data_IF_878119695411
#
_entry.id   IF_878119695411
#
_cell.length_a   1.000
_cell.length_b   1.000
_cell.length_c   1.000
_cell.angle_alpha   90.00
_cell.angle_beta   90.00
_cell.angle_gamma   90.00
#
_symmetry.space_group_name_H-M   'P 1'
#
loop_
_entity.id
_entity.type
_entity.pdbx_description
1 polymer ?
#
# COMPACT_ATOMS: atom_id res chain seq x y z
N UNK A 1 9.31 17.26 4.16
CA UNK A 1 10.12 18.39 2.76
C UNK A 1 10.28 16.73 2.06
N UNK A 2 10.54 17.56 0.62
CA UNK A 2 10.06 17.08 -0.43
C UNK A 2 11.04 15.54 -0.47
N UNK A 3 10.02 15.07 -1.14
CA UNK A 3 10.80 12.71 -1.59
C UNK A 3 10.66 12.73 -2.91
N UNK A 4 11.55 12.79 -3.63
CA UNK A 4 11.67 12.01 -4.86
C UNK A 4 11.05 10.24 -4.68
N UNK A 5 9.90 10.63 -5.91
CA UNK A 5 9.10 9.06 -5.70
C UNK A 5 9.63 8.29 -7.27
N UNK A 6 10.79 8.55 -7.81
CA UNK A 6 11.54 7.65 -8.70
C UNK A 6 11.48 5.89 -9.10
N UNK A 7 11.42 5.88 -9.96
CA UNK A 7 10.83 4.07 -9.89
C UNK A 7 11.26 3.59 -11.09
N UNK A 8 11.77 2.75 -11.17
CA UNK A 8 13.18 1.83 -12.05
C UNK A 8 12.28 -0.03 -12.10
N UNK A 9 12.60 -0.43 -13.21
CA UNK A 9 12.76 -1.72 -13.56
C UNK A 9 14.12 -2.16 -14.07
N UNK A 10 14.40 -3.12 -13.61
CA UNK A 10 15.84 -4.04 -13.83
C UNK A 10 15.55 -5.42 -13.98
N UNK A 11 15.18 -5.73 -15.21
CA UNK A 11 15.21 -7.07 -15.31
C UNK A 11 16.35 -8.31 -15.32
N UNK A 12 15.79 -8.93 -14.91
CA UNK A 12 17.05 -10.70 -15.46
C UNK A 12 18.45 -10.33 -15.08
N UNK A 13 18.63 -9.99 -14.11
CA UNK A 13 19.94 -9.27 -13.51
C UNK A 13 20.41 -8.04 -14.54
N UNK A 14 19.62 -7.41 -14.88
CA UNK A 14 19.98 -6.03 -15.76
C UNK A 14 19.70 -6.55 -17.35
N UNK A 15 19.42 -7.46 -18.00
CA UNK A 15 19.12 -7.57 -19.23
C UNK A 15 17.75 -6.69 -20.18
N UNK A 16 17.08 -5.86 -19.05
CA UNK A 16 16.46 -4.60 -19.54
C UNK A 16 16.09 -3.77 -18.37
N UNK A 17 17.22 -2.47 -18.59
CA UNK A 17 16.59 -1.13 -17.44
C UNK A 17 15.97 -0.79 -18.01
N UNK A 18 15.28 0.00 -16.99
CA UNK A 18 15.03 1.68 -17.24
C UNK A 18 14.03 2.28 -16.19
N UNK A 19 13.80 3.52 -16.10
CA UNK A 19 13.37 4.44 -15.12
C UNK A 19 12.96 5.22 -15.56
N UNK A 20 11.75 5.76 -15.10
CA UNK A 20 10.94 6.79 -15.20
C UNK A 20 10.95 7.99 -15.23
N UNK A 21 11.95 8.21 -15.02
CA UNK A 21 12.69 9.84 -14.49
C UNK A 21 12.40 10.91 -15.76
N UNK A 22 13.13 10.61 -17.05
CA UNK A 22 13.20 11.42 -18.22
C UNK A 22 13.58 10.03 -19.47
N UNK A 23 13.32 10.69 -20.66
CA UNK A 23 13.80 9.76 -21.45
C UNK A 23 15.14 9.56 -21.46
N UNK A 24 16.16 9.63 -21.37
CA UNK A 24 17.62 9.38 -21.02
C UNK A 24 18.06 8.03 -20.30
N UNK A 25 16.75 7.99 -18.83
CA UNK A 25 16.75 7.14 -18.15
C UNK A 25 15.74 5.66 -18.84
N UNK A 26 14.60 6.02 -19.95
CA UNK A 26 13.77 5.38 -20.43
C UNK A 26 14.46 4.65 -21.08
N UNK A 27 15.50 5.43 -22.00
CA UNK A 27 16.73 4.13 -23.09
C UNK A 27 18.20 4.73 -22.13
N UNK A 28 17.90 3.98 -21.05
CA UNK A 28 19.51 4.06 -20.32
C UNK A 28 20.04 2.78 -21.20
N UNK A 29 19.54 2.15 -21.58
CA UNK A 29 20.34 1.42 -22.29
C UNK A 29 19.71 1.48 -24.06
N UNK A 30 21.21 2.25 -24.87
CA UNK A 30 20.64 3.19 -26.16
C UNK A 30 20.00 2.17 -27.14
N UNK A 31 20.92 0.82 -27.01
CA UNK A 31 20.08 -0.48 -28.27
C UNK A 31 18.47 -0.59 -28.04
N UNK A 32 17.54 0.00 -26.75
CA UNK A 32 16.20 -0.30 -26.69
C UNK A 32 15.73 0.58 -27.86
N UNK A 33 16.28 1.73 -28.19
CA UNK A 33 15.94 3.13 -29.48
C UNK A 33 15.66 2.07 -30.41
N UNK A 34 16.16 1.48 -30.42
CA UNK A 34 15.69 0.31 -32.44
C UNK A 34 15.18 -0.54 -31.85
N UNK A 35 14.56 -1.16 -30.79
CA UNK A 35 13.91 -2.31 -29.86
C UNK A 35 12.29 -1.64 -30.36
N UNK A 36 11.79 -2.36 -30.97
CA UNK A 36 9.77 -1.84 -31.02
C UNK A 36 9.19 -2.35 -30.23
N UNK A 37 9.51 -3.14 -29.42
CA UNK A 37 8.82 -3.77 -28.60
C UNK A 37 8.89 -2.24 -27.31
N UNK A 38 9.75 -1.66 -27.05
CA UNK A 38 10.04 -0.57 -26.23
C UNK A 38 9.33 0.44 -26.73
N UNK A 39 9.16 0.78 -28.07
CA UNK A 39 8.11 1.70 -28.79
C UNK A 39 6.53 1.40 -28.33
N UNK A 40 6.60 -0.09 -28.53
CA UNK A 40 5.18 -0.40 -28.42
C UNK A 40 4.79 -0.08 -26.35
N UNK A 41 5.45 -0.34 -25.88
CA UNK A 41 5.81 -0.68 -24.31
C UNK A 41 5.36 1.01 -23.65
N UNK A 42 5.44 2.15 -24.44
CA UNK A 42 5.58 3.18 -24.01
C UNK A 42 4.42 3.80 -24.66
N UNK A 43 4.11 3.75 -25.89
CA UNK A 43 2.36 3.74 -26.66
C UNK A 43 1.04 3.03 -25.28
N UNK A 44 1.78 1.65 -25.07
CA UNK A 44 0.70 1.03 -24.42
C UNK A 44 0.39 1.66 -22.74
N UNK A 45 1.50 2.50 -22.41
CA UNK A 45 1.40 3.20 -20.96
C UNK A 45 0.52 4.32 -21.21
N UNK A 46 0.81 5.11 -22.34
CA UNK A 46 -0.30 5.83 -22.65
C UNK A 46 -1.55 5.84 -22.80
N UNK A 47 -1.94 4.59 -23.80
CA UNK A 47 -3.37 3.91 -24.26
C UNK A 47 -3.53 3.32 -22.80
N UNK A 48 -2.90 3.01 -21.91
CA UNK A 48 -3.71 2.25 -20.71
C UNK A 48 -4.00 3.01 -19.76
N UNK A 49 -2.94 4.15 -19.20
CA UNK A 49 -3.11 5.67 -18.61
C UNK A 49 -5.04 6.18 -19.10
N UNK A 50 -5.25 6.22 -20.74
CA UNK A 50 -6.47 6.79 -20.96
C UNK A 50 -7.38 5.49 -20.78
N UNK A 51 -7.33 4.52 -20.93
CA UNK A 51 -8.25 3.61 -20.51
C UNK A 51 -8.95 3.79 -18.87
N UNK A 52 -7.84 3.55 -18.18
CA UNK A 52 -7.82 3.73 -16.73
C UNK A 52 -8.47 4.57 -16.47
N UNK A 53 -8.28 5.87 -16.70
CA UNK A 53 -8.89 7.02 -16.02
C UNK A 53 -10.25 7.14 -16.48
N UNK A 54 -10.64 6.81 -17.70
CA UNK A 54 -12.28 6.43 -18.12
C UNK A 54 -12.69 5.97 -17.31
N UNK A 55 -12.25 4.15 -17.26
CA UNK A 55 -13.04 3.03 -16.55
C UNK A 55 -13.64 3.44 -15.30
N UNK A 56 -12.10 4.25 -14.46
CA UNK A 56 -12.37 4.94 -13.04
C UNK A 56 -13.34 6.22 -12.88
N UNK A 57 -13.46 7.10 -13.89
CA UNK A 57 -14.86 8.00 -14.16
C UNK A 57 -16.08 7.34 -14.35
N UNK A 58 -16.01 6.41 -15.27
CA UNK A 58 -17.20 5.63 -15.12
C UNK A 58 -17.48 5.10 -14.23
N UNK A 59 -17.19 4.51 -13.38
CA UNK A 59 -16.99 3.66 -12.03
C UNK A 59 -17.78 4.65 -10.83
N UNK A 60 -16.89 5.95 -10.74
CA UNK A 60 -17.12 6.90 -9.81
C UNK A 60 -18.73 7.00 -9.90
N UNK A 61 -19.07 7.44 -11.31
CA UNK A 61 -20.39 7.79 -11.74
C UNK A 61 -21.75 6.68 -11.35
N UNK A 62 -21.69 5.19 -11.18
CA UNK A 62 -22.16 4.10 -10.97
C UNK A 62 -22.43 3.41 -9.19
N UNK A 63 -23.28 3.09 -9.01
CA UNK A 63 -22.86 2.44 -8.09
C UNK A 63 -22.22 1.71 -7.79
N UNK A 64 -21.37 1.19 -6.19
CA UNK A 64 -20.59 0.60 -6.43
C UNK A 64 -20.93 -0.99 -6.61
N UNK A 65 -19.26 -1.65 -7.34
CA UNK A 65 -20.02 -3.02 -8.12
C UNK A 65 -20.92 -2.81 -8.87
N UNK A 66 -21.24 -2.21 -9.97
CA UNK A 66 -22.29 -2.03 -11.06
C UNK A 66 -21.26 -1.87 -12.30
N UNK A 67 -20.05 -1.41 -12.88
CA UNK A 67 -19.65 -1.18 -13.89
C UNK A 67 -19.27 -2.54 -14.16
N UNK A 68 -19.11 -2.37 -15.89
CA UNK A 68 -18.97 -3.96 -16.78
C UNK A 68 -18.00 -4.43 -16.57
N UNK A 69 -17.22 -3.99 -16.27
CA UNK A 69 -15.93 -4.74 -15.64
C UNK A 69 -15.62 -4.71 -14.61
N UNK A 70 -16.45 -4.43 -13.68
CA UNK A 70 -16.25 -4.57 -12.28
C UNK A 70 -15.83 -6.06 -11.63
N UNK A 71 -16.18 -7.13 -12.34
CA UNK A 71 -15.69 -8.21 -12.03
C UNK A 71 -14.59 -9.09 -12.95
N UNK A 72 -13.85 -7.94 -13.84
CA UNK A 72 -12.82 -8.39 -14.98
C UNK A 72 -11.93 -8.29 -14.24
N UNK A 73 -10.75 -9.27 -14.25
CA UNK A 73 -9.30 -9.42 -13.51
C UNK A 73 -8.59 -8.62 -14.96
N UNK A 74 -7.33 -8.60 -14.13
CA UNK A 74 -6.31 -7.51 -15.15
C UNK A 74 -5.80 -8.45 -16.20
N UNK A 75 -5.96 -9.72 -16.37
CA UNK A 75 -5.49 -10.78 -17.31
C UNK A 75 -7.01 -10.45 -18.66
N UNK A 76 -8.17 -10.67 -18.17
CA UNK A 76 -9.30 -10.21 -19.05
C UNK A 76 -9.36 -9.06 -19.92
N UNK A 77 -8.75 -8.17 -19.27
CA UNK A 77 -8.72 -6.74 -19.84
C UNK A 77 -7.18 -6.69 -20.47
N UNK A 78 -6.49 -7.41 -20.47
CA UNK A 78 -5.31 -7.42 -21.06
C UNK A 78 -5.64 -7.74 -22.72
N UNK A 79 -6.42 -9.37 -22.61
CA UNK A 79 -6.45 -10.08 -23.67
C UNK A 79 -7.25 -9.50 -24.41
N UNK A 80 -8.60 -8.94 -24.11
CA UNK A 80 -9.89 -7.77 -24.19
C UNK A 80 -9.26 -6.60 -25.53
N UNK A 81 -8.41 -5.82 -24.53
CA UNK A 81 -8.14 -4.83 -25.08
C UNK A 81 -6.06 -4.94 -26.24
N UNK A 82 -6.16 -6.18 -26.27
CA UNK A 82 -5.10 -7.00 -27.08
C UNK A 82 -3.64 -5.70 -26.56
N UNK A 83 -3.37 -5.81 -25.50
CA UNK A 83 -1.88 -5.12 -24.50
C UNK A 83 -1.15 -6.52 -25.17
N UNK A 84 0.34 -6.17 -25.39
CA UNK A 84 1.50 -6.84 -25.13
C UNK A 84 1.67 -7.37 -24.15
N UNK A 85 2.71 -8.82 -23.77
CA UNK A 85 3.28 -9.48 -22.50
C UNK A 85 4.41 -8.44 -22.25
N UNK A 86 4.61 -8.02 -23.54
CA UNK A 86 6.15 -6.69 -22.81
C UNK A 86 5.67 -5.50 -22.35
N UNK A 87 4.45 -5.20 -22.43
CA UNK A 87 4.25 -4.04 -21.74
C UNK A 87 3.84 -4.40 -20.15
N UNK A 88 3.39 -5.66 -20.19
CA UNK A 88 2.60 -6.10 -18.99
C UNK A 88 3.80 -6.35 -18.07
N UNK A 89 4.50 -7.43 -18.83
CA UNK A 89 5.64 -8.09 -17.82
C UNK A 89 7.16 -7.03 -17.55
N UNK A 90 7.15 -5.59 -18.07
CA UNK A 90 8.19 -4.92 -17.72
C UNK A 90 7.66 -3.39 -17.56
N UNK A 91 6.65 -3.19 -17.45
CA UNK A 91 5.56 -1.33 -17.09
C UNK A 91 4.97 -1.85 -15.97
N UNK A 92 3.77 -2.67 -16.29
CA UNK A 92 2.36 -2.78 -15.49
C UNK A 92 2.59 -3.30 -14.19
N UNK A 93 2.80 -4.82 -14.00
CA UNK A 93 3.63 -6.01 -13.03
C UNK A 93 4.54 -5.50 -12.30
N UNK A 94 5.42 -4.90 -12.53
CA UNK A 94 6.19 -4.34 -12.18
C UNK A 94 5.86 -2.81 -11.01
N UNK A 95 5.15 -2.17 -11.76
CA UNK A 95 4.34 -0.84 -10.96
C UNK A 95 3.17 -1.81 -9.67
N UNK A 96 2.36 -2.69 -10.19
CA UNK A 96 1.54 -3.31 -9.41
C UNK A 96 2.38 -3.86 -8.10
N UNK A 97 2.82 -4.86 -8.77
CA UNK A 97 3.84 -5.28 -7.79
C UNK A 97 4.78 -4.41 -6.59
N UNK A 98 5.22 -3.58 -6.94
CA UNK A 98 5.99 -2.47 -6.66
C UNK A 98 4.60 -1.48 -5.04
N UNK A 99 3.58 -1.74 -5.85
CA UNK A 99 2.83 -1.29 -4.75
C UNK A 99 2.01 -1.35 -3.45
N UNK A 100 1.64 -3.14 -3.92
CA UNK A 100 1.04 -4.38 -2.95
C UNK A 100 1.88 -4.92 -2.11
N UNK A 101 3.55 -5.00 -3.17
CA UNK A 101 4.15 -6.05 -2.42
C UNK A 101 3.59 -7.31 -2.98
N UNK A 102 2.88 -7.90 -3.83
CA UNK A 102 2.63 -8.75 -3.91
C UNK A 102 3.27 -9.66 -4.97
N UNK A 103 2.94 -10.59 -4.99
CA UNK A 103 3.64 -11.56 -6.19
C UNK A 103 2.71 -11.23 -7.51
N UNK A 104 3.40 -12.05 -8.40
CA UNK A 104 2.87 -11.38 -10.18
C UNK A 104 2.03 -12.34 -10.47
N UNK A 105 1.95 -13.49 -9.63
CA UNK A 105 0.83 -14.37 -10.61
C UNK A 105 -0.58 -14.05 -9.75
N UNK A 106 -0.35 -13.78 -8.11
CA UNK A 106 -1.77 -13.54 -7.72
C UNK A 106 -2.68 -11.90 -8.09
N UNK A 107 -1.41 -11.06 -8.88
CA UNK A 107 -2.07 -9.50 -9.27
C UNK A 107 -2.45 -9.76 -10.46
N UNK A 108 -2.43 -10.36 -11.03
CA UNK A 108 -3.16 -10.82 -12.59
C UNK A 108 -4.57 -11.26 -12.87
N UNK A 109 -4.55 -12.29 -12.07
CA UNK A 109 -6.20 -12.78 -12.33
C UNK A 109 -6.61 -12.79 -11.25
N UNK A 110 -6.48 -12.51 -9.88
CA UNK A 110 -7.20 -12.19 -8.94
C UNK A 110 -7.86 -10.61 -8.45
N UNK A 111 -6.71 -9.74 -8.83
CA UNK A 111 -7.07 -8.08 -8.84
C UNK A 111 -8.29 -8.08 -9.70
N UNK A 112 -9.26 -7.46 -9.01
CA UNK A 112 -10.31 -6.32 -9.89
C UNK A 112 -10.17 -5.41 -10.63
N UNK A 113 -10.22 -4.88 -11.27
CA UNK A 113 -9.81 -4.22 -12.66
C UNK A 113 -9.69 -2.61 -11.97
N UNK A 114 -11.18 -2.56 -11.89
CA UNK A 114 -11.75 -1.14 -11.55
C UNK A 114 -11.41 -0.88 -10.17
N UNK A 115 -11.34 -1.87 -9.25
CA UNK A 115 -10.62 -0.86 -8.08
C UNK A 115 -8.51 -0.82 -8.38
N UNK A 116 -8.43 -1.40 -8.94
CA UNK A 116 -7.14 -1.19 -9.58
C UNK A 116 -6.69 0.39 -10.18
N UNK A 117 -7.97 0.71 -11.08
CA UNK A 117 -7.84 2.04 -12.19
C UNK A 117 -8.46 2.94 -11.17
N UNK A 118 -9.30 2.82 -10.12
CA UNK A 118 -9.16 3.86 -9.30
C UNK A 118 -8.44 4.27 -8.30
N UNK A 119 -7.58 3.04 -7.75
CA UNK A 119 -6.47 3.12 -7.09
C UNK A 119 -5.38 4.05 -7.95
N UNK A 120 -5.27 3.89 -8.81
CA UNK A 120 -3.87 4.20 -9.67
C UNK A 120 -3.95 5.44 -9.98
N UNK A 121 -5.16 6.38 -10.67
CA UNK A 121 -6.16 7.40 -10.80
C UNK A 121 -6.09 8.16 -9.39
N UNK A 122 -6.57 7.75 -8.23
CA UNK A 122 -6.59 8.66 -6.86
C UNK A 122 -5.49 8.57 -6.29
N UNK A 123 -3.84 7.63 -6.44
CA UNK A 123 -2.57 8.05 -6.11
C UNK A 123 -1.68 8.62 -7.34
N UNK A 124 -2.42 9.14 -8.47
CA UNK A 124 -2.08 10.15 -9.49
C UNK A 124 -0.71 9.26 -10.24
N UNK A 125 -0.96 7.90 -10.34
CA UNK A 125 -0.03 6.63 -10.80
C UNK A 125 -0.35 6.62 -12.64
N UNK A 126 -1.39 7.44 -12.84
CA UNK A 126 -1.81 7.47 -14.36
C UNK A 126 -0.82 8.55 -15.14
N UNK A 127 -0.74 9.68 -14.39
CA UNK A 127 0.03 10.66 -15.05
C UNK A 127 1.28 10.73 -15.49
N UNK A 128 1.70 11.30 -16.65
CA UNK A 128 2.33 11.43 -17.41
C UNK A 128 3.35 12.78 -17.20
N UNK A 129 2.39 13.64 -16.92
CA UNK A 129 2.94 15.41 -16.46
C UNK A 129 2.15 15.36 -15.04
N UNK A 130 2.72 15.98 -14.57
CA UNK A 130 2.36 17.09 -13.39
C UNK A 130 1.91 16.07 -12.04
N UNK A 131 2.94 15.10 -12.38
CA UNK A 131 3.27 14.30 -10.91
C UNK A 131 3.36 15.15 -9.75
N UNK A 132 2.44 14.52 -8.48
CA UNK A 132 2.35 15.19 -7.70
C UNK A 132 3.60 15.27 -6.94
N UNK A 133 3.81 16.01 -5.67
CA UNK A 133 5.07 16.13 -5.05
C UNK A 133 4.68 15.19 -3.78
N UNK A 134 5.73 14.41 -3.72
CA UNK A 134 5.35 13.16 -2.32
C UNK A 134 6.41 14.18 -1.07
N UNK A 135 5.93 13.81 0.02
CA UNK A 135 6.39 14.19 1.02
C UNK A 135 7.07 13.65 2.15
N UNK A 136 8.28 13.59 2.42
CA UNK A 136 8.41 12.77 3.93
C UNK A 136 8.53 13.66 4.96
N UNK A 137 8.61 12.92 6.44
CA UNK A 137 8.92 13.25 7.47
C UNK A 137 9.95 13.67 7.84
N UNK A 138 10.35 14.35 8.46
CA UNK A 138 12.01 14.60 8.94
C UNK A 138 11.85 13.57 9.84
N UNK A 139 12.97 12.80 10.40
CA UNK A 139 13.15 11.77 10.78
C UNK A 139 12.23 10.64 11.25
N UNK A 140 11.96 10.67 9.71
CA UNK A 140 10.41 9.37 9.93
C UNK A 140 9.56 9.10 10.14
N UNK A 141 8.43 8.44 10.04
CA UNK A 141 7.20 8.10 10.72
C UNK A 141 7.14 8.09 12.56
N UNK A 142 8.10 7.69 12.74
CA UNK A 142 8.18 7.37 14.58
C UNK A 142 8.07 9.08 15.07
N UNK A 143 8.18 10.19 14.51
CA UNK A 143 8.18 10.93 15.21
C UNK A 143 7.05 11.91 15.63
N UNK A 144 5.76 11.23 14.23
CA UNK A 144 4.23 11.57 14.92
C UNK A 144 3.50 10.49 15.59
N UNK A 145 4.40 9.25 16.08
CA UNK A 145 4.15 8.00 16.57
C UNK A 145 4.46 8.86 17.74
N UNK A 146 5.35 9.25 18.09
CA UNK A 146 5.61 9.71 19.87
C UNK A 146 5.17 10.86 20.42
N UNK A 147 4.47 11.57 19.16
CA UNK A 147 3.85 12.69 19.46
C UNK A 147 2.50 12.43 20.44
N UNK A 148 2.13 11.19 19.68
CA UNK A 148 0.50 10.93 19.59
C UNK A 148 0.85 10.21 21.15
N UNK A 149 1.47 9.11 21.04
CA UNK A 149 1.61 8.57 22.68
C UNK A 149 1.67 9.42 23.43
N UNK A 150 2.95 10.33 23.02
CA UNK A 150 2.82 11.81 24.44
C UNK A 150 1.38 12.15 25.01
N UNK A 151 0.25 12.20 24.01
CA UNK A 151 -1.26 12.94 24.15
C UNK A 151 -2.04 11.74 24.85
N UNK A 152 -1.24 10.86 24.90
CA UNK A 152 -2.33 9.61 25.75
C UNK A 152 -2.63 9.62 27.13
N UNK A 153 -3.11 9.62 27.36
CA UNK A 153 -3.53 9.20 28.91
C UNK A 153 -2.90 7.76 29.62
N UNK A 154 -3.50 6.83 28.68
CA UNK A 154 -2.71 5.43 29.04
C UNK A 154 -2.14 4.87 27.74
N UNK A 155 -0.88 3.96 27.96
CA UNK A 155 -0.11 3.71 26.44
C UNK A 155 0.18 2.57 27.07
N UNK A 156 0.48 1.42 26.88
CA UNK A 156 0.88 -0.04 27.44
C UNK A 156 1.57 -0.99 26.44
N UNK A 157 2.81 -0.28 26.74
CA UNK A 157 3.90 -0.95 25.56
C UNK A 157 4.13 -2.76 25.81
N UNK A 158 4.14 -3.77 25.15
CA UNK A 158 4.51 -5.06 25.40
C UNK A 158 3.66 -5.53 26.43
N UNK A 159 2.63 -5.68 26.23
CA UNK A 159 1.31 -5.64 26.69
C UNK A 159 0.33 -6.91 25.72
N UNK A 160 0.77 -7.67 25.08
CA UNK A 160 0.19 -8.29 24.50
C UNK A 160 -1.66 -8.79 24.64
N UNK A 161 -2.12 -8.54 24.26
CA UNK A 161 -3.82 -8.61 24.25
C UNK A 161 -3.97 -10.00 23.66
N UNK A 162 -4.68 -11.40 24.10
CA UNK A 162 -5.06 -12.68 23.80
C UNK A 162 -6.35 -12.87 24.13
N UNK A 163 -6.94 -12.07 23.97
CA UNK A 163 -8.46 -12.45 24.39
C UNK A 163 -9.12 -11.31 24.51
N UNK A 164 -10.52 -11.08 24.23
CA UNK A 164 -11.55 -10.42 24.76
C UNK A 164 -12.95 -11.48 24.89
N UNK A 165 -13.81 -10.91 25.73
CA UNK A 165 -15.27 -11.62 26.14
C UNK A 165 -16.14 -10.31 26.33
N UNK A 166 -17.32 -10.58 25.47
CA UNK A 166 -18.25 -9.63 25.34
C UNK A 166 -19.46 -9.56 26.20
N UNK A 167 -19.77 -9.06 27.69
CA UNK A 167 -20.43 -8.88 28.27
C UNK A 167 -21.87 -7.80 27.65
N UNK A 168 -23.22 -7.90 28.33
CA UNK A 168 -24.13 -7.63 27.65
C UNK A 168 -23.95 -5.66 28.05
N UNK A 169 -23.18 -5.34 29.13
CA UNK A 169 -22.45 -3.96 29.66
C UNK A 169 -21.22 -3.12 29.64
N UNK A 170 -20.55 -4.11 29.17
CA UNK A 170 -18.89 -4.26 29.68
C UNK A 170 -18.27 -5.46 28.27
N UNK A 171 -16.79 -5.27 28.36
CA UNK A 171 -15.90 -6.05 27.30
C UNK A 171 -15.05 -6.17 28.65
N UNK A 172 -14.72 -7.48 28.55
CA UNK A 172 -13.18 -7.64 29.17
C UNK A 172 -11.89 -8.05 28.23
N UNK A 173 -10.97 -7.73 28.41
CA UNK A 173 -9.62 -7.68 27.21
C UNK A 173 -8.78 -7.89 28.30
N UNK A 174 -8.07 -9.54 27.90
CA UNK A 174 -7.35 -10.27 28.24
C UNK A 174 -5.71 -10.47 28.46
N UNK A 175 -5.23 -10.06 28.77
CA UNK A 175 -3.59 -10.01 28.46
C UNK A 175 -2.92 -11.58 28.75
N UNK A 176 -1.89 -11.08 28.20
CA UNK A 176 -0.99 -12.40 27.96
C UNK A 176 -0.39 -13.08 29.55
N UNK A 177 -0.15 -12.34 29.98
CA UNK A 177 0.03 -12.44 31.24
C UNK A 177 -1.06 -11.96 32.90
N UNK A 178 -1.93 -12.67 31.89
CA UNK A 178 -3.27 -12.89 32.74
C UNK A 178 -4.00 -11.91 33.62
N UNK A 179 -3.54 -10.66 33.52
CA UNK A 179 -4.08 -9.43 33.41
C UNK A 179 -5.56 -9.29 32.36
N UNK A 180 -6.69 -9.08 33.55
CA UNK A 180 -7.95 -9.13 33.07
C UNK A 180 -8.41 -7.32 33.32
N UNK A 181 -9.19 -6.51 32.24
CA UNK A 181 -9.37 -5.36 32.59
C UNK A 181 -10.68 -5.04 31.87
N UNK A 182 -11.77 -4.40 32.40
CA UNK A 182 -12.50 -4.24 32.09
C UNK A 182 -13.22 -2.83 31.30
N UNK A 183 -13.40 -2.59 29.83
CA UNK A 183 -13.90 -1.40 29.28
C UNK A 183 -15.35 -1.50 28.72
N UNK A 184 -15.63 -0.24 28.24
CA UNK A 184 -17.48 -0.09 27.76
C UNK A 184 -17.27 -0.40 26.50
N UNK A 185 -16.11 -0.21 25.70
CA UNK A 185 -15.77 -0.96 24.09
C UNK A 185 -14.68 -0.94 23.58
N UNK A 186 -14.42 -1.74 22.64
CA UNK A 186 -12.91 -2.53 22.20
C UNK A 186 -13.08 -2.19 20.80
N UNK A 187 -11.84 -0.98 20.18
CA UNK A 187 -11.61 -0.74 18.85
C UNK A 187 -10.12 -1.90 18.57
N UNK A 188 -10.51 -3.14 17.77
CA UNK A 188 -9.61 -3.43 17.26
C UNK A 188 -8.97 -2.63 15.68
N UNK A 189 -7.61 -2.36 16.49
CA UNK A 189 -6.40 -1.86 15.53
C UNK A 189 -5.67 -2.56 14.97
N UNK A 190 -5.52 -4.22 15.17
CA UNK A 190 -4.77 -5.10 14.69
C UNK A 190 -4.84 -5.11 13.11
N UNK A 191 -4.70 -6.27 13.06
CA UNK A 191 -4.72 -7.34 11.26
C UNK A 191 -5.78 -8.30 11.70
N UNK A 192 -7.11 -8.38 10.43
CA UNK A 192 -7.98 -9.16 11.25
C UNK A 192 -7.69 -10.80 11.12
N UNK A 193 -6.97 -10.99 11.44
CA UNK A 193 -6.62 -12.60 11.19
C UNK A 193 -5.82 -12.44 12.87
N UNK A 194 -5.39 -11.70 13.22
CA UNK A 194 -5.41 -11.20 15.30
C UNK A 194 -6.55 -10.87 15.69
N UNK A 195 -7.49 -10.33 15.27
CA UNK A 195 -8.61 -10.39 15.92
C UNK A 195 -9.81 -11.19 15.99
N UNK A 196 -9.61 -11.97 14.86
CA UNK A 196 -10.35 -13.10 15.29
C UNK A 196 -9.68 -14.18 15.70
N UNK A 197 -8.69 -14.27 16.43
CA UNK A 197 -7.67 -15.06 17.40
C UNK A 197 -8.08 -14.42 18.45
N UNK A 198 -8.34 -13.14 18.90
CA UNK A 198 -8.16 -12.43 20.03
C UNK A 198 -9.91 -12.57 20.47
N UNK A 199 -10.64 -12.87 19.50
CA UNK A 199 -12.25 -13.11 20.14
C UNK A 199 -12.47 -14.35 19.95
N UNK A 200 -11.37 -15.13 19.55
CA UNK A 200 -11.72 -16.80 19.96
C UNK A 200 -13.48 -17.42 19.66
N UNK A 201 -13.76 -18.48 20.34
CA UNK A 201 -15.27 -18.67 20.20
C UNK A 201 -16.29 -17.56 20.54
N UNK A 202 -16.29 -16.23 20.98
CA UNK A 202 -16.76 -15.17 21.06
C UNK A 202 -17.16 -14.80 19.59
N UNK A 203 -15.99 -14.44 18.39
CA UNK A 203 -16.27 -14.28 17.62
C UNK A 203 -17.98 -14.59 17.10
N UNK A 204 -18.79 -13.95 16.22
CA UNK A 204 -20.07 -14.91 15.26
C UNK A 204 -19.26 -15.16 14.40
N UNK A 205 -20.58 -15.92 13.73
CA UNK A 205 -20.66 -16.71 12.11
C UNK A 205 -20.24 -15.50 11.61
N UNK A 206 -20.93 -14.29 11.63
CA UNK A 206 -20.65 -13.07 10.78
C UNK A 206 -19.72 -12.02 10.48
N UNK A 207 -19.00 -12.04 11.79
CA UNK A 207 -17.45 -11.55 12.10
C UNK A 207 -16.30 -12.67 11.18
N UNK A 208 -16.58 -14.17 11.65
CA UNK A 208 -15.79 -15.16 11.11
C UNK A 208 -15.74 -14.55 9.38
N UNK A 209 -16.75 -14.36 9.04
CA UNK A 209 -16.98 -14.51 7.49
C UNK A 209 -16.38 -12.91 7.31
N UNK A 210 -16.63 -11.81 7.61
CA UNK A 210 -16.18 -10.48 7.03
C UNK A 210 -14.46 -10.35 7.49
N UNK A 211 -14.13 -10.92 8.62
CA UNK A 211 -13.19 -10.33 9.28
C UNK A 211 -12.01 -11.22 8.46
N UNK A 212 -12.64 -13.34 8.45
CA UNK A 212 -11.69 -13.89 7.42
C UNK A 212 -11.44 -13.98 5.85
N UNK A 213 -11.90 -12.83 5.34
CA UNK A 213 -11.77 -13.04 4.10
C UNK A 213 -10.57 -11.94 3.98
N UNK A 214 -10.32 -10.98 4.31
CA UNK A 214 -8.80 -10.36 4.16
C UNK A 214 -7.95 -11.49 5.11
N UNK A 215 -6.76 -11.34 3.35
CA UNK A 215 -5.82 -12.65 3.73
C UNK A 215 -4.25 -11.46 3.68
N UNK A 216 -3.15 -11.49 4.96
CA UNK A 216 -2.02 -11.57 4.50
C UNK A 216 -0.63 -12.22 3.71
N UNK A 217 -0.60 -11.38 3.34
CA UNK A 217 1.18 -11.69 2.79
C UNK A 217 2.49 -11.36 3.34
N UNK A 218 3.15 -12.48 3.57
CA UNK A 218 4.51 -12.09 4.47
C UNK A 218 5.17 -11.25 3.43
N UNK A 219 6.36 -10.21 4.27
CA UNK A 219 6.96 -10.02 3.95
C UNK A 219 8.77 -9.61 4.11
N UNK A 220 9.47 -9.73 3.75
CA UNK A 220 10.59 -9.95 4.81
C UNK A 220 11.76 -8.34 4.17
N UNK A 221 12.36 -7.33 4.81
CA UNK A 221 12.83 -6.31 4.69
C UNK A 221 14.11 -6.18 5.65
N UNK A 222 15.13 -6.00 4.47
CA UNK A 222 16.48 -5.73 5.27
C UNK A 222 17.53 -4.40 4.88
N UNK A 223 17.71 -3.86 5.54
CA UNK A 223 18.31 -2.40 6.16
C UNK A 223 19.62 -2.80 5.19
N UNK A 224 20.42 -2.43 4.47
CA UNK A 224 21.87 -2.65 4.19
C UNK A 224 22.63 -1.13 3.23
N UNK A 225 23.87 -1.95 2.78
CA UNK A 225 24.38 -1.08 1.98
C UNK A 225 24.76 -1.82 0.75
N UNK A 226 24.23 -2.91 0.76
CA UNK A 226 24.66 -3.79 -0.67
C UNK A 226 24.10 -3.61 -1.73
N UNK A 227 24.46 -2.50 -2.63
CA UNK A 227 24.52 -1.81 -4.18
C UNK A 227 24.40 -2.93 -5.21
N UNK A 228 25.04 -4.35 -5.14
CA UNK A 228 24.26 -5.05 -5.92
C UNK A 228 22.93 -5.55 -5.76
N UNK A 229 22.21 -5.52 -4.89
CA UNK A 229 20.85 -5.10 -5.18
C UNK A 229 20.05 -4.13 -5.41
N UNK A 230 20.66 -3.51 -6.20
CA UNK A 230 20.29 -1.99 -7.19
C UNK A 230 20.19 -2.42 -8.86
N UNK A 231 19.55 -1.93 -9.47
CA UNK A 231 20.20 -1.39 -11.19
C UNK A 231 21.70 -1.56 -11.30
N UNK A 232 21.81 -2.40 -12.46
CA UNK A 232 23.35 -2.26 -12.77
C UNK A 232 23.56 -1.49 -13.60
N UNK A 233 22.98 -0.80 -14.41
CA UNK A 233 23.07 0.82 -14.78
C UNK A 233 22.63 1.82 -13.87
N UNK A 234 23.69 2.51 -13.07
CA UNK A 234 23.71 3.36 -12.18
C UNK A 234 22.35 5.00 -12.18
N UNK A 235 22.56 5.27 -14.04
CA UNK A 235 21.68 6.11 -14.46
C UNK A 235 20.14 5.63 -14.29
N UNK A 236 19.69 4.65 -13.85
CA UNK A 236 18.44 3.83 -13.70
C UNK A 236 18.15 3.97 -12.17
N UNK A 237 18.76 4.28 -11.25
CA UNK A 237 18.71 4.22 -10.24
C UNK A 237 18.04 5.25 -9.32
N UNK A 238 16.59 4.68 -8.95
CA UNK A 238 15.79 5.29 -8.66
C UNK A 238 15.28 5.15 -6.90
N UNK A 239 14.20 5.77 -6.22
CA UNK A 239 13.98 5.79 -5.27
C UNK A 239 13.19 4.42 -4.99
N UNK A 240 12.55 3.48 -5.92
CA UNK A 240 11.84 2.49 -6.23
C UNK A 240 12.54 1.56 -7.63
N UNK A 241 13.25 0.79 -7.06
CA UNK A 241 13.47 -0.27 -7.95
C UNK A 241 13.03 -1.74 -7.51
N UNK A 242 12.40 -2.12 -9.01
CA UNK A 242 12.02 -3.38 -8.83
C UNK A 242 12.95 -4.45 -9.66
N UNK A 243 13.40 -5.57 -9.15
CA UNK A 243 14.61 -6.72 -9.46
C UNK A 243 14.22 -7.78 -9.97
N UNK A 244 14.64 -8.29 -10.50
CA UNK A 244 14.34 -9.94 -10.92
C UNK A 244 15.68 -10.46 -11.38
N UNK A 245 15.63 -11.78 -11.15
CA UNK A 245 16.40 -12.68 -11.47
C UNK A 245 16.10 -13.82 -12.76
N UNK A 246 15.33 -13.87 -12.60
CA UNK A 246 14.13 -15.29 -13.67
C UNK A 246 13.57 -14.70 -14.62
N UNK A 247 13.77 -15.13 -15.84
CA UNK A 247 13.29 -14.78 -17.58
C UNK A 247 11.94 -15.10 -17.63
N UNK A 248 11.33 -15.93 -16.63
CA UNK A 248 9.81 -15.87 -16.79
C UNK A 248 9.02 -15.45 -15.57
N UNK A 249 8.69 -14.40 -15.01
CA UNK A 249 9.03 -13.45 -14.08
C UNK A 249 6.83 -14.07 -13.96
N UNK A 250 6.09 -14.39 -14.91
CA UNK A 250 4.92 -15.13 -14.50
C UNK A 250 4.80 -16.00 -13.13
N UNK A 251 5.54 -16.71 -13.11
CA UNK A 251 5.70 -17.74 -11.91
C UNK A 251 6.34 -17.20 -11.09
N UNK A 252 6.86 -16.14 -10.40
CA UNK A 252 7.84 -15.78 -9.89
C UNK A 252 7.21 -15.49 -8.27
N UNK A 253 6.72 -16.15 -7.55
CA UNK A 253 5.97 -16.25 -6.42
C UNK A 253 6.94 -15.19 -5.52
N UNK A 254 7.70 -14.38 -6.02
CA UNK A 254 7.89 -13.39 -4.67
C UNK A 254 8.51 -12.02 -6.08
N UNK A 255 8.13 -11.06 -5.36
CA UNK A 255 8.80 -9.40 -5.85
C UNK A 255 9.72 -8.76 -5.15
N UNK A 256 10.85 -8.72 -5.55
CA UNK A 256 11.87 -7.84 -4.95
C UNK A 256 12.22 -6.43 -5.52
N UNK A 257 12.13 -5.68 -4.31
CA UNK A 257 11.93 -4.17 -4.20
C UNK A 257 13.05 -3.48 -3.82
N UNK A 258 14.10 -2.77 -4.02
CA UNK A 258 14.72 -1.70 -3.24
C UNK A 258 14.54 -0.27 -2.85
N UNK A 259 14.92 0.24 -2.39
CA UNK A 259 14.38 1.32 -2.00
C UNK A 259 16.03 2.04 -1.77
N UNK A 260 16.09 3.21 -2.73
CA UNK A 260 17.11 3.86 -2.65
C UNK A 260 17.01 5.24 -0.91
N UNK A 261 17.14 4.92 -0.16
CA UNK A 261 16.75 5.78 0.66
C UNK A 261 17.47 7.00 1.04
N UNK A 262 18.79 6.93 0.65
CA UNK A 262 19.34 8.75 -0.27
C UNK A 262 18.45 9.35 -0.70
N UNK A 263 17.30 8.89 -1.74
CA UNK A 263 16.48 9.50 -2.48
C UNK A 263 15.49 10.32 -2.19
N UNK A 264 14.81 9.39 -1.90
CA UNK A 264 13.72 9.10 -0.84
C UNK A 264 13.37 9.93 0.81
N UNK A 265 14.70 10.14 0.99
CA UNK A 265 14.69 10.71 2.42
C UNK A 265 15.86 11.54 2.40
N UNK A 266 15.80 13.11 1.83
CA UNK A 266 17.01 13.72 1.46
C UNK A 266 17.50 14.08 3.31
N UNK A 267 17.15 13.91 3.56
CA UNK A 267 17.61 13.97 5.18
C UNK A 267 18.47 12.69 5.82
N UNK A 268 18.80 11.77 5.37
CA UNK A 268 19.77 10.90 5.20
C UNK A 268 21.36 11.12 4.40
N UNK A 269 22.16 11.50 5.30
CA UNK A 269 23.14 12.23 4.40
C UNK A 269 24.19 11.28 4.03
N UNK A 270 24.48 11.10 2.54
CA UNK A 270 25.29 10.01 1.99
C UNK A 270 26.75 10.02 2.56
N UNK A 271 27.25 11.23 2.80
CA UNK A 271 28.61 11.46 3.55
C UNK A 271 28.83 10.81 4.45
N UNK A 272 27.92 11.14 5.31
CA UNK A 272 28.20 10.41 6.82
C UNK A 272 27.43 8.63 6.72
N UNK A 273 26.08 8.49 5.71
CA UNK A 273 25.49 6.94 5.96
C UNK A 273 26.64 6.28 4.96
N UNK A 274 26.74 6.49 3.93
CA UNK A 274 26.82 6.03 2.51
C UNK A 274 25.15 5.69 1.49
N UNK A 275 25.55 4.68 1.05
CA UNK A 275 24.18 3.80 0.38
C UNK A 275 23.41 3.40 1.41
N UNK A 276 22.10 4.05 1.48
CA UNK A 276 21.35 3.81 2.52
C UNK A 276 20.26 2.49 1.73
N UNK A 277 19.83 1.62 1.94
CA UNK A 277 19.27 0.64 1.12
C UNK A 277 18.52 -0.03 1.76
N UNK A 278 16.93 -0.23 1.45
CA UNK A 278 16.06 -1.10 2.13
C UNK A 278 15.48 -2.03 0.77
N UNK A 279 15.39 -3.40 1.10
CA UNK A 279 15.24 -4.36 0.37
C UNK A 279 14.48 -5.06 0.76
N UNK A 280 12.88 -4.91 0.26
CA UNK A 280 12.11 -6.55 0.13
C UNK A 280 12.24 -7.21 -0.61
N UNK A 281 11.73 -8.71 0.08
CA UNK A 281 11.93 -10.07 -0.62
C UNK A 281 13.10 -9.87 -1.33
N UNK A 282 14.50 -10.18 -1.20
CA UNK A 282 15.61 -9.75 -1.81
C UNK A 282 15.54 -10.94 -2.37
N UNK A 283 15.91 -11.21 -4.05
CA UNK A 283 15.95 -12.91 -5.28
C UNK A 283 17.23 -13.21 -4.11
N UNK A 284 18.22 -12.66 -4.06
CA UNK A 284 19.31 -13.11 -3.15
C UNK A 284 19.86 -12.23 -1.48
N UNK A 285 19.75 -13.21 -0.77
CA UNK A 285 20.52 -12.43 0.24
C UNK A 285 21.48 -11.31 0.39
N UNK A 286 21.53 -10.41 1.12
CA UNK A 286 22.56 -9.18 1.03
C UNK A 286 23.48 -9.68 1.91
N UNK A 287 24.79 -9.29 1.24
CA UNK A 287 26.00 -9.26 1.46
C UNK A 287 25.87 -9.03 3.28
N UNK A 288 26.33 -10.43 4.25
CA UNK A 288 26.17 -10.13 5.94
C UNK A 288 26.28 -8.93 6.47
N UNK A 289 27.65 -8.49 6.30
CA UNK A 289 28.38 -7.44 6.56
C UNK A 289 28.11 -6.20 6.22
N UNK A 290 27.20 -6.22 5.26
CA UNK A 290 26.29 -4.85 5.03
C UNK A 290 24.99 -4.99 5.38
N UNK A 291 24.49 -5.69 6.18
CA UNK A 291 23.34 -6.15 6.56
C UNK A 291 23.20 -4.70 7.79
N UNK A 292 22.49 -3.93 8.03
CA UNK A 292 22.23 -3.48 9.40
C UNK A 292 21.12 -3.63 10.07
N UNK A 293 19.72 -4.23 9.64
CA UNK A 293 18.77 -4.76 10.23
C UNK A 293 18.14 -5.41 9.34
N UNK A 294 16.86 -6.50 9.99
CA UNK A 294 15.79 -7.27 9.02
C UNK A 294 14.92 -7.07 10.12
N UNK A 295 13.45 -7.66 9.11
CA UNK A 295 12.36 -7.05 9.94
C UNK A 295 11.41 -8.26 8.45
N UNK A 296 10.34 -8.59 9.65
CA UNK A 296 9.34 -9.68 9.13
C UNK A 296 7.74 -8.82 9.21
N UNK A 297 7.34 -8.47 8.26
CA UNK A 297 5.92 -7.93 8.30
C UNK A 297 5.03 -8.26 7.43
N UNK A 298 4.07 -8.12 7.61
CA UNK A 298 2.32 -8.49 7.20
C UNK A 298 1.99 -7.53 6.30
N UNK A 299 1.16 -7.29 4.98
CA UNK A 299 0.41 -6.79 4.34
C UNK A 299 -0.77 -7.85 3.54
N UNK A 300 -2.21 -6.47 3.90
CA UNK A 300 -3.01 -7.17 3.25
C UNK A 300 -2.68 -7.47 1.43
N UNK A 301 -3.43 -8.50 1.46
CA UNK A 301 -3.89 -9.06 0.04
C UNK A 301 -4.84 -9.04 -0.97
N UNK A 302 -5.22 -8.44 -1.15
CA UNK A 302 -6.18 -8.07 -2.38
C UNK A 302 -6.62 -8.66 -3.49
N UNK A 303 -8.14 -9.34 -3.12
CA UNK A 303 -9.01 -10.28 -4.15
C UNK A 303 -10.52 -9.86 -3.87
N UNK A 304 -11.09 -10.68 -4.54
CA UNK A 304 -12.42 -9.80 -4.68
C UNK A 304 -13.25 -10.82 -3.23
N UNK A 305 -12.50 -11.15 -2.52
CA UNK A 305 -13.43 -11.41 -0.86
C UNK A 305 -12.66 -10.55 -0.02
N UNK A 306 -11.39 -10.32 0.29
CA UNK A 306 -11.09 -8.63 0.99
C UNK A 306 -11.84 -7.92 0.40
N UNK A 307 -12.47 -7.45 -0.81
CA UNK A 307 -13.45 -6.22 -1.42
C UNK A 307 -14.53 -6.85 -0.95
N UNK A 308 -15.37 -7.80 -0.70
CA UNK A 308 -16.32 -8.14 -0.21
C UNK A 308 -16.59 -8.09 1.47
N UNK A 309 -15.24 -8.38 2.10
CA UNK A 309 -15.29 -7.80 3.20
C UNK A 309 -15.33 -6.44 3.74
N UNK A 310 -14.59 -5.13 2.87
CA UNK A 310 -14.57 -4.07 3.06
C UNK A 310 -16.29 -3.82 2.88
N UNK A 311 -16.58 -4.31 1.96
CA UNK A 311 -17.98 -3.80 1.71
C UNK A 311 -19.25 -3.98 2.40
N UNK A 312 -19.22 -5.38 3.31
CA UNK A 312 -19.74 -5.75 4.56
C UNK A 312 -19.21 -5.82 5.54
N UNK A 313 -18.42 -4.68 6.24
CA UNK A 313 -17.48 -4.16 7.68
C UNK A 313 -18.55 -3.73 8.06
N UNK A 314 -19.24 -2.80 7.40
CA UNK A 314 -20.62 -2.02 8.58
C UNK A 314 -21.74 -3.06 9.13
N UNK A 315 -21.75 -4.09 8.74
CA UNK A 315 -22.20 -4.84 9.24
C UNK A 315 -21.95 -5.05 10.94
N UNK A 316 -20.68 -4.76 10.92
CA UNK A 316 -20.05 -5.56 12.49
C UNK A 316 -19.38 -4.35 13.14
N UNK A 317 -19.91 -3.41 12.68
CA UNK A 317 -19.34 -2.42 13.28
C UNK A 317 -19.98 -1.63 13.93
N UNK A 318 -19.64 -1.70 15.65
CA UNK A 318 -20.06 -1.13 16.55
C UNK A 318 -21.52 -2.15 16.98
N UNK A 319 -20.87 -3.37 16.90
CA UNK A 319 -21.88 -4.24 17.47
C UNK A 319 -21.19 -5.04 18.36
N UNK A 320 -22.24 -5.16 19.38
CA UNK A 320 -21.71 -6.20 21.10
C UNK A 320 -19.80 -5.28 21.01
N UNK A 321 -20.29 -3.60 21.27
CA UNK A 321 -19.49 -2.35 21.72
C UNK A 321 -18.36 -2.98 21.43
N UNK A 322 -17.87 -3.70 19.74
CA UNK A 322 -16.42 -3.97 19.37
C UNK A 322 -17.04 -3.11 18.06
N UNK A 323 -15.45 -2.38 17.49
CA UNK A 323 -14.82 -2.18 16.49
C UNK A 323 -14.13 -2.37 15.80
N UNK A 324 -13.54 -2.28 14.41
CA UNK A 324 -12.56 -2.58 13.64
C UNK A 324 -11.97 -1.67 13.11
N UNK A 325 -10.59 -1.17 13.16
CA UNK A 325 -9.98 -0.22 12.14
C UNK A 325 -8.66 -0.75 11.67
N UNK A 326 -8.07 -0.31 10.91
CA UNK A 326 -6.90 -0.93 9.79
C UNK A 326 -7.03 -0.26 8.51
N UNK A 327 -5.42 -0.04 8.40
CA UNK A 327 -5.47 0.26 6.80
C UNK A 327 -5.90 -0.78 5.51
N UNK A 328 -5.67 -2.32 6.19
CA UNK A 328 -6.79 -3.60 5.43
C UNK A 328 -8.31 -2.65 5.04
N UNK A 329 -8.76 -1.85 5.79
CA UNK A 329 -10.12 -1.12 5.77
C UNK A 329 -10.49 -0.29 4.17
N UNK A 330 -10.01 -0.56 3.47
CA UNK A 330 -9.43 0.11 1.99
C UNK A 330 -8.56 -0.09 1.48
N UNK A 331 -7.80 0.45 1.15
CA UNK A 331 -6.62 0.47 -0.08
C UNK A 331 -5.18 -0.20 0.48
N UNK A 332 -4.70 -0.04 1.86
CA UNK A 332 -3.79 -0.68 2.55
C UNK A 332 -2.91 0.22 3.19
N UNK A 333 -3.22 1.46 2.79
CA UNK A 333 -1.96 2.98 2.78
C UNK A 333 -2.26 3.33 4.29
N UNK A 334 -1.45 4.07 4.89
CA UNK A 334 -1.22 4.78 6.10
C UNK A 334 -2.52 5.66 6.18
N UNK A 335 -3.14 6.28 5.12
CA UNK A 335 -4.21 7.28 5.35
C UNK A 335 -5.28 6.40 5.71
N UNK A 336 -5.60 5.08 5.27
CA UNK A 336 -6.90 4.07 5.35
C UNK A 336 -6.99 3.96 6.68
N UNK A 337 -5.73 3.86 7.35
CA UNK A 337 -5.55 2.85 9.19
C UNK A 337 -5.45 4.13 9.52
N UNK A 338 -5.30 5.49 9.09
CA UNK A 338 -5.59 6.92 9.85
C UNK A 338 -7.46 7.05 9.92
N UNK A 339 -7.56 7.30 9.19
CA UNK A 339 -9.39 7.44 8.31
C UNK A 339 -10.22 6.73 9.13
N UNK A 340 -9.38 5.31 9.24
CA UNK A 340 -10.04 3.94 9.78
C UNK A 340 -10.46 4.38 11.52
N UNK A 341 -9.34 4.86 12.02
CA UNK A 341 -9.62 4.50 13.64
C UNK A 341 -10.21 6.20 14.11
N UNK A 342 -9.77 6.98 12.79
CA UNK A 342 -11.08 8.29 13.19
C UNK A 342 -12.43 8.13 12.95
N UNK A 343 -12.81 7.32 12.08
CA UNK A 343 -14.21 6.85 12.15
C UNK A 343 -15.00 5.78 13.11
N UNK A 344 -13.85 4.96 13.45
CA UNK A 344 -14.16 3.95 14.74
C UNK A 344 -14.51 4.78 16.50
N UNK A 345 -13.41 5.24 16.20
CA UNK A 345 -13.28 6.80 17.33
C UNK A 345 -14.97 7.63 17.33
N UNK A 346 -15.02 8.35 15.69
CA UNK A 346 -15.96 9.14 15.77
C UNK A 346 -17.87 8.36 15.93
N UNK A 347 -17.71 7.18 15.87
CA UNK A 347 -18.66 6.51 16.15
C UNK A 347 -18.75 6.31 17.71
N UNK A 348 -17.67 6.63 18.35
CA UNK A 348 -18.01 6.52 20.07
C UNK A 348 -18.37 7.91 20.76
N UNK A 349 -17.96 9.16 19.90
CA UNK A 349 -18.95 10.29 20.39
C UNK A 349 -17.22 11.30 20.28
N UNK A 350 -16.30 10.62 19.58
CA UNK A 350 -14.82 11.46 19.54
C UNK A 350 -15.38 12.54 18.73
N UNK A 351 -15.04 13.96 18.65
CA UNK A 351 -14.55 14.59 17.98
C UNK A 351 -13.36 15.16 16.71
N UNK A 352 -13.85 15.01 15.73
CA UNK A 352 -12.43 15.24 14.95
C UNK A 352 -12.10 16.92 14.44
N UNK A 353 -11.27 17.67 14.66
CA UNK A 353 -11.51 19.14 14.37
C UNK A 353 -11.63 19.51 13.32
N UNK A 354 -11.06 18.47 11.74
CA UNK A 354 -11.59 18.32 10.98
C UNK A 354 -12.56 17.05 10.43
N UNK A 355 -12.93 17.77 8.72
CA UNK A 355 -14.06 16.60 8.30
C UNK A 355 -12.68 15.56 7.91
N UNK A 356 -13.60 14.33 8.49
CA UNK A 356 -12.54 13.15 7.88
C UNK A 356 -13.24 12.60 6.49
N UNK A 357 -12.27 12.74 5.50
CA UNK A 357 -12.61 12.46 4.38
C UNK A 357 -11.91 11.07 3.45
N UNK A 358 -12.76 10.24 2.99
CA UNK A 358 -11.93 8.95 2.67
C UNK A 358 -10.99 9.45 1.06
N UNK A 359 -9.69 9.00 1.42
CA UNK A 359 -8.80 8.92 -0.21
C UNK A 359 -9.25 8.27 -1.08
N UNK A 360 -10.67 8.56 -1.86
CA UNK A 360 -10.69 7.63 -2.59
C UNK A 360 -11.11 6.15 -2.41
N UNK A 361 -11.77 5.64 -3.23
CA UNK A 361 -12.52 3.92 -2.86
C UNK A 361 -13.61 4.08 -2.82
N UNK A 362 -13.67 2.73 -2.20
CA UNK A 362 -15.14 2.82 -2.49
C UNK A 362 -16.36 3.83 -1.13
N UNK A 363 -17.19 3.73 -1.54
CA UNK A 363 -17.92 4.86 -0.52
C UNK A 363 -18.39 3.67 0.61
N UNK A 364 -17.58 4.47 2.04
CA UNK A 364 -18.09 3.97 3.39
C UNK A 364 -19.84 4.38 3.60
N UNK A 365 -21.02 4.12 3.56
CA UNK A 365 -22.32 4.55 4.30
C UNK A 365 -22.02 5.86 5.13
N UNK A 366 -22.10 7.19 4.88
CA UNK A 366 -21.75 8.48 5.69
C UNK A 366 -20.97 9.43 5.83
N UNK A 367 -19.93 8.81 4.77
CA UNK A 367 -18.49 9.79 4.61
C UNK A 367 -18.79 10.25 3.93
N UNK A 368 -18.75 11.94 3.45
CA UNK A 368 -18.30 12.55 2.00
C UNK A 368 -16.81 11.73 1.33
N UNK A 369 -17.39 11.67 -0.21
CA UNK A 369 -15.67 11.65 -0.57
C UNK A 369 -14.98 12.69 -0.65
N UNK A 370 -13.72 12.69 -0.97
CA UNK A 370 -13.18 14.38 -1.26
C UNK A 370 -13.58 14.56 -2.89
N UNK A 371 -14.44 15.71 -2.66
CA UNK A 371 -14.57 16.58 -4.51
C UNK A 371 -13.67 16.08 -5.67
N UNK A 372 -13.97 15.24 -6.48
CA UNK A 372 -12.94 14.98 -7.52
C UNK A 372 -12.31 16.58 -8.32
N UNK A 373 -12.98 17.27 -8.17
CA UNK A 373 -12.15 19.01 -8.07
C UNK A 373 -11.19 19.20 -6.91
N UNK A 374 -11.01 19.02 -5.34
CA UNK A 374 -9.89 18.88 -4.45
C UNK A 374 -9.05 18.22 -5.29
N UNK A 375 -9.05 16.77 -5.78
CA UNK A 375 -8.34 16.05 -5.94
C UNK A 375 -7.68 16.44 -7.43
N UNK A 376 -8.16 17.16 -8.03
CA UNK A 376 -7.75 18.30 -9.16
C UNK A 376 -6.76 19.68 -8.36
N UNK A 377 -7.25 20.71 -7.55
CA UNK A 377 -6.76 21.56 -7.15
C UNK A 377 -6.31 21.59 -6.02
N UNK A 378 -5.26 21.23 -6.17
CA UNK A 378 -3.78 21.91 -5.03
C UNK A 378 -3.80 23.39 -4.90
N UNK A 379 -4.40 23.91 -4.98
CA UNK A 379 -4.96 25.29 -4.55
C UNK A 379 -6.22 25.66 -4.16
N UNK A 380 -6.23 26.36 -2.99
CA UNK A 380 -6.90 26.97 -2.21
C UNK A 380 -8.16 25.91 -1.32
N UNK A 381 -6.98 25.06 -0.10
CA UNK A 381 -6.78 26.05 1.70
C UNK A 381 -5.88 26.17 2.12
N UNK A 382 -5.40 27.48 2.99
CA UNK A 382 -4.19 26.87 3.58
C UNK A 382 -4.11 26.09 4.95
N UNK A 383 -4.98 25.53 5.18
CA UNK A 383 -5.16 24.47 6.63
C UNK A 383 -5.04 23.12 5.53
N UNK A 384 -4.17 22.04 6.24
CA UNK A 384 -3.99 20.62 5.88
C UNK A 384 -2.93 20.63 4.91
N UNK A 385 -1.70 20.84 5.13
CA UNK A 385 -0.43 20.98 4.44
C UNK A 385 -0.17 19.32 4.74
N UNK A 386 -0.92 18.21 4.58
CA UNK A 386 -0.58 16.95 5.14
C UNK A 386 -1.62 16.09 3.74
N UNK A 387 -1.66 16.13 2.54
CA UNK A 387 -2.13 15.46 1.71
C UNK A 387 -0.97 15.19 0.33
N UNK A 388 0.31 14.48 0.77
CA UNK A 388 1.27 13.66 -0.31
C UNK A 388 2.05 12.69 0.87
N UNK A 389 1.86 12.67 1.98
CA UNK A 389 2.53 11.48 2.88
C UNK A 389 2.49 10.03 2.65
N UNK A 390 4.34 9.67 2.27
CA UNK A 390 4.03 8.06 2.52
C UNK A 390 4.04 7.77 0.91
N UNK A 391 5.01 7.41 -0.02
CA UNK A 391 5.75 5.62 0.31
C UNK A 391 7.21 6.31 0.37
N UNK A 392 7.17 6.05 1.37
CA UNK A 392 8.83 5.64 2.28
C UNK A 392 9.15 5.47 3.62
N UNK A 393 8.93 4.28 4.35
CA UNK A 393 9.54 4.49 5.74
C UNK A 393 8.33 4.49 6.45
N UNK A 394 7.39 3.46 6.05
CA UNK A 394 7.00 2.95 6.78
C UNK A 394 7.55 1.16 7.10
N UNK A 395 8.44 0.83 7.41
CA UNK A 395 8.29 -0.31 8.68
C UNK A 395 9.67 -0.14 9.71
N UNK A 396 8.37 0.22 10.88
CA UNK A 396 9.56 0.10 12.33
C UNK A 396 8.61 0.48 13.70
N UNK A 397 8.10 -1.12 14.01
CA UNK A 397 7.43 -1.49 15.19
C UNK A 397 7.34 -2.68 15.45
N UNK A 398 8.30 -3.21 15.68
CA UNK A 398 8.76 -5.10 17.10
C UNK A 398 9.41 -3.79 17.56
N UNK A 399 9.74 -3.66 19.19
CA UNK A 399 10.21 -4.02 20.08
C UNK A 399 9.18 -3.85 21.53
#
# INVERSE_FOLDING_TARGET
MNSDMSFAVSRNNGSLEWAGKNLNTIFAQRSNLLNPNMWRMIYEVVRFNEHANRIAEEADAMPPNSHPFAKMSLGEFFKKFNYSKFFYENYLLPMTAAIWSMPADKTFDEFPLVTLVQFMRNHHLLQVSNRPKWKTIPNGSKSYVEKIVAQLDDCRLKTKVVGVKRMPNKVNVICENGTVEEFDHVIFATHTDQALEILGDDATPEETEILGGVKFSQNKAYLHRDETLMPKNRTTWSSWNYLTEVQDEAKSTTMCLSYWMNNLQTFIDPEVFGNVIVTMNPTRLPDENKVLGSWNYTHPSYSSETIKSQDELHKIQNKRRTLFAGAWTNYGFHEDGCTSGLLAAAQLGAKCPFEIVLNGGRPKYGVKKADAKARNSFDIIPLLSITAILVACIYAYTL
#
